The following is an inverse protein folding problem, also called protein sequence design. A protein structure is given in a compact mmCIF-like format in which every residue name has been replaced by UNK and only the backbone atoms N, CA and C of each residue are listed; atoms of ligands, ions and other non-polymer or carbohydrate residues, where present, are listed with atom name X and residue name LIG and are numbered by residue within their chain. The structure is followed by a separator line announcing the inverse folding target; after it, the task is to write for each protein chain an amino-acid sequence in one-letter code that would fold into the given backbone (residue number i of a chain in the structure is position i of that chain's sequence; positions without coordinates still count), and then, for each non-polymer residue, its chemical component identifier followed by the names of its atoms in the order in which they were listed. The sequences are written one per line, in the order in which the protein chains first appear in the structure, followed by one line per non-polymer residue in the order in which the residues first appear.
data_IF_919197541024
#
_entry.id   IF_919197541024
#
_cell.length_a   1.000
_cell.length_b   1.000
_cell.length_c   1.000
_cell.angle_alpha   90.00
_cell.angle_beta   90.00
_cell.angle_gamma   90.00
#
_symmetry.space_group_name_H-M   'P 1'
#
loop_
_entity.id
_entity.type
_entity.pdbx_description
1 polymer ?
#
# COMPACT_ATOMS: atom_id res chain seq x y z
N UNK A 1 -4.26 12.42 -20.21
CA UNK A 1 -3.11 12.37 -19.07
C UNK A 1 -2.88 11.24 -19.41
N UNK A 2 -2.02 10.41 -19.48
CA UNK A 2 -1.75 8.93 -19.40
C UNK A 2 -1.02 8.33 -18.01
N UNK A 3 -1.96 7.66 -17.51
CA UNK A 3 -1.33 7.67 -16.56
C UNK A 3 -0.40 5.87 -17.00
N UNK A 4 1.06 5.59 -16.79
CA UNK A 4 1.74 4.51 -17.11
C UNK A 4 1.41 3.72 -15.80
N UNK A 5 1.88 2.44 -16.14
CA UNK A 5 1.68 1.00 -15.53
C UNK A 5 2.45 1.25 -13.83
N UNK A 6 3.70 1.64 -14.73
CA UNK A 6 5.14 2.15 -13.66
C UNK A 6 4.52 2.89 -12.79
N UNK A 7 3.85 4.21 -13.21
CA UNK A 7 3.36 5.05 -12.21
C UNK A 7 2.18 4.79 -10.92
N UNK A 8 1.51 3.84 -11.66
CA UNK A 8 0.88 3.09 -10.85
C UNK A 8 1.08 2.23 -8.91
N UNK A 9 2.19 1.36 -10.30
CA UNK A 9 2.88 0.49 -9.22
C UNK A 9 3.59 1.41 -8.02
N UNK A 10 4.05 2.71 -8.48
CA UNK A 10 5.11 4.03 -7.72
C UNK A 10 4.07 4.51 -6.87
N UNK A 11 2.87 3.78 -6.94
CA UNK A 11 1.69 4.78 -6.15
C UNK A 11 1.05 3.87 -5.07
N UNK A 12 1.49 2.94 -5.73
CA UNK A 12 0.63 1.23 -4.73
C UNK A 12 1.90 1.17 -3.66
N UNK A 13 3.06 1.40 -4.46
CA UNK A 13 4.30 1.32 -3.01
C UNK A 13 4.57 2.54 -2.40
N UNK A 14 4.27 3.41 -2.61
CA UNK A 14 4.31 4.68 -1.57
C UNK A 14 2.80 4.42 -0.84
N UNK A 15 2.10 4.20 -1.00
CA UNK A 15 0.69 4.04 -0.16
C UNK A 15 1.18 3.01 0.78
N UNK A 16 1.60 1.83 0.12
CA UNK A 16 2.21 0.74 0.86
C UNK A 16 2.69 0.81 2.28
N UNK A 17 3.98 1.66 1.69
CA UNK A 17 5.02 2.20 2.95
C UNK A 17 4.21 3.29 3.86
N UNK A 18 3.47 3.88 3.41
CA UNK A 18 2.65 4.96 4.05
C UNK A 18 2.01 4.12 5.63
N UNK A 19 1.10 3.16 4.77
CA UNK A 19 0.31 2.08 5.94
C UNK A 19 1.53 1.45 6.49
N UNK A 20 2.12 0.69 6.74
CA UNK A 20 3.52 0.06 7.49
C UNK A 20 3.97 1.32 8.03
N UNK A 21 4.48 2.63 8.16
CA UNK A 21 4.51 3.76 9.02
C UNK A 21 3.66 4.05 9.89
N UNK A 22 2.24 4.18 9.71
CA UNK A 22 0.98 4.06 10.38
C UNK A 22 1.06 2.70 11.65
N UNK A 23 1.05 1.59 10.57
CA UNK A 23 1.60 0.28 11.33
C UNK A 23 2.71 0.40 12.64
N UNK A 24 3.52 0.71 12.34
CA UNK A 24 4.84 1.44 13.36
C UNK A 24 4.23 2.38 14.42
N UNK A 25 3.63 3.01 13.81
CA UNK A 25 3.15 4.02 15.16
C UNK A 25 2.08 3.62 15.95
N UNK A 26 1.13 2.65 15.40
CA UNK A 26 0.14 2.38 16.39
C UNK A 26 -1.11 3.18 15.91
N UNK A 27 -1.30 3.97 14.46
CA UNK A 27 -1.84 4.40 14.25
C UNK A 27 -2.82 3.64 13.24
N UNK A 28 -2.68 2.68 12.90
CA UNK A 28 -3.50 2.08 11.54
C UNK A 28 -4.89 1.73 12.14
N UNK A 29 -5.99 1.94 11.34
CA UNK A 29 -7.28 1.93 11.35
C UNK A 29 -7.68 0.75 10.85
N UNK A 30 -8.43 -0.21 10.89
CA UNK A 30 -9.17 -1.35 10.44
C UNK A 30 -9.24 -1.29 9.11
N UNK A 31 -9.67 -0.70 8.67
CA UNK A 31 -9.98 -0.52 6.71
C UNK A 31 -8.39 0.00 6.56
N UNK A 32 -7.41 0.62 7.26
CA UNK A 32 -6.11 0.75 6.57
C UNK A 32 -5.45 -0.34 6.56
N UNK A 33 -5.92 -1.39 7.87
CA UNK A 33 -4.93 -2.52 7.99
C UNK A 33 -5.06 -3.37 6.84
N UNK A 34 -6.61 -3.62 6.62
CA UNK A 34 -6.90 -4.46 5.31
C UNK A 34 -6.46 -4.14 3.58
N UNK A 35 -6.29 -2.80 4.09
CA UNK A 35 -5.90 -2.09 2.73
C UNK A 35 -4.51 -2.61 2.50
N UNK A 36 -4.00 -2.52 3.76
CA UNK A 36 -2.45 -3.18 3.81
C UNK A 36 -2.50 -4.82 3.59
N UNK A 37 -3.34 -5.02 4.09
CA UNK A 37 -3.20 -6.93 3.70
C UNK A 37 -3.31 -6.78 2.29
N UNK A 38 -4.20 -6.10 1.58
CA UNK A 38 -4.31 -6.63 0.61
C UNK A 38 -3.39 -5.78 -0.67
N UNK A 39 -2.28 -5.35 -0.06
CA UNK A 39 -1.42 -4.43 -0.68
C UNK A 39 -0.18 -5.57 -0.89
N UNK A 40 -0.13 -6.21 0.37
CA UNK A 40 0.85 -7.29 0.86
C UNK A 40 0.92 -8.04 -0.10
N UNK A 41 -0.54 -8.69 0.35
CA UNK A 41 -0.64 -9.46 -0.79
C UNK A 41 -0.43 -9.74 -2.12
N UNK A 42 -1.11 -8.35 -3.06
CA UNK A 42 -0.64 -8.00 -4.62
C UNK A 42 0.92 -8.31 -4.86
N UNK A 43 1.40 -7.49 -3.71
CA UNK A 43 2.41 -6.61 -4.21
C UNK A 43 3.82 -8.09 -4.08
N UNK A 44 3.72 -8.85 -3.00
CA UNK A 44 4.24 -10.26 -2.58
C UNK A 44 4.14 -11.36 -3.24
N UNK A 45 2.88 -11.66 -4.15
CA UNK A 45 2.03 -12.65 -5.10
C UNK A 45 3.27 -12.41 -6.28
N UNK A 46 3.57 -13.88 -6.66
CA UNK A 46 4.15 -13.76 -7.64
C UNK A 46 3.72 -14.54 -8.90
#
# INVERSE_FOLDING_TARGET
MTVKVADSIRFLISTYERLLQKQKDGKLTKSELETLNNLKNFLGKK
#
